data_IF_417890801377
#
_entry.id   IF_417890801377
#
_cell.length_a   1.000
_cell.length_b   1.000
_cell.length_c   1.000
_cell.angle_alpha   90.00
_cell.angle_beta   90.00
_cell.angle_gamma   90.00
#
_symmetry.space_group_name_H-M   'P 1'
#
loop_
_entity.id
_entity.type
_entity.pdbx_description
1 polymer ?
#
# COMPACT_ATOMS: atom_id res chain seq x y z
N UNK A 1 -2.46 24.04 -32.36
CA UNK A 1 -2.39 23.03 -32.10
C UNK A 1 -0.68 22.48 -32.17
N UNK A 2 -0.04 22.45 -30.33
CA UNK A 2 1.28 22.59 -30.98
C UNK A 2 1.90 22.38 -29.41
N UNK A 3 1.78 23.17 -28.42
CA UNK A 3 2.39 23.65 -27.55
C UNK A 3 1.73 22.40 -26.43
N UNK A 4 0.28 23.03 -26.07
CA UNK A 4 -0.39 22.02 -25.51
C UNK A 4 -0.65 19.98 -25.71
N UNK A 5 -0.47 19.80 -27.17
CA UNK A 5 -0.38 18.47 -27.05
C UNK A 5 0.84 17.98 -26.98
N UNK A 6 2.18 18.51 -27.13
CA UNK A 6 3.41 18.31 -26.17
C UNK A 6 3.28 18.22 -24.85
N UNK A 7 2.86 19.36 -24.19
CA UNK A 7 2.52 19.26 -22.75
C UNK A 7 1.50 18.24 -21.96
N UNK A 8 0.67 17.90 -22.67
CA UNK A 8 -0.06 16.71 -22.55
C UNK A 8 0.46 15.14 -22.97
N UNK A 9 1.48 14.94 -24.01
CA UNK A 9 2.50 13.79 -24.14
C UNK A 9 3.20 13.63 -22.85
N UNK A 10 4.18 14.89 -22.40
CA UNK A 10 5.04 15.19 -21.24
C UNK A 10 4.66 14.79 -20.38
N UNK A 11 3.22 15.05 -19.76
CA UNK A 11 2.56 14.78 -18.63
C UNK A 11 1.81 13.64 -18.62
N UNK A 12 1.82 12.73 -19.48
CA UNK A 12 1.21 11.46 -19.65
C UNK A 12 2.36 10.32 -19.46
N UNK A 13 3.44 10.95 -20.34
CA UNK A 13 4.70 10.32 -20.45
C UNK A 13 5.48 10.07 -18.93
N UNK A 14 4.89 11.44 -18.23
CA UNK A 14 5.60 11.31 -16.70
C UNK A 14 4.76 10.35 -16.21
N UNK A 15 3.26 10.56 -16.08
CA UNK A 15 2.44 9.82 -14.92
C UNK A 15 2.57 8.04 -15.53
N UNK A 16 2.70 8.12 -16.59
CA UNK A 16 2.96 6.74 -16.96
C UNK A 16 4.51 5.90 -16.28
N UNK A 17 5.54 6.89 -16.44
CA UNK A 17 7.11 6.47 -15.75
C UNK A 17 6.82 5.96 -14.23
N UNK A 18 6.12 7.44 -13.34
CA UNK A 18 5.69 7.89 -12.39
C UNK A 18 4.93 6.35 -11.19
N UNK A 19 3.54 5.51 -11.79
CA UNK A 19 3.14 4.80 -12.02
C UNK A 19 2.89 3.74 -12.14
N UNK A 20 5.06 2.98 -12.34
CA UNK A 20 4.80 1.81 -12.46
C UNK A 20 5.60 1.53 -10.93
N UNK A 21 5.28 0.19 -10.66
CA UNK A 21 5.53 -0.50 -9.74
C UNK A 21 7.02 -0.47 -9.55
N UNK A 22 8.12 -0.36 -10.38
CA UNK A 22 9.46 -0.54 -10.24
C UNK A 22 10.10 0.65 -9.79
N UNK A 23 9.42 1.56 -9.79
CA UNK A 23 9.59 3.27 -9.49
C UNK A 23 9.28 3.11 -7.88
N UNK A 24 7.87 2.81 -7.57
CA UNK A 24 7.25 2.66 -6.61
C UNK A 24 8.33 1.41 -5.21
N UNK A 25 8.97 0.42 -5.93
CA UNK A 25 9.71 -0.67 -5.15
C UNK A 25 10.94 0.04 -4.53
N UNK A 26 11.57 0.54 -5.74
CA UNK A 26 13.17 1.02 -5.78
C UNK A 26 13.06 2.02 -4.83
N UNK A 27 11.96 3.26 -4.57
CA UNK A 27 11.58 4.03 -3.72
C UNK A 27 11.85 4.23 -2.36
N UNK A 28 10.73 2.72 -2.26
CA UNK A 28 10.35 2.37 -0.92
C UNK A 28 11.79 1.19 -0.41
N UNK A 29 12.49 0.47 -1.22
CA UNK A 29 13.81 -0.31 -1.00
C UNK A 29 15.19 0.63 -0.61
N UNK A 30 14.59 2.24 -1.33
CA UNK A 30 15.69 2.75 -0.32
C UNK A 30 16.09 3.69 1.25
N UNK A 31 14.54 4.00 1.10
CA UNK A 31 14.28 4.05 2.25
C UNK A 31 14.16 3.59 3.30
N UNK A 32 13.80 2.42 3.83
CA UNK A 32 13.94 1.38 4.66
C UNK A 32 13.83 -0.01 3.87
N UNK A 33 13.22 -0.39 2.67
CA UNK A 33 13.49 -2.31 1.84
C UNK A 33 14.61 -2.94 1.83
N UNK A 34 15.77 -1.53 1.87
CA UNK A 34 17.26 -2.01 2.20
C UNK A 34 17.35 -3.28 3.73
N UNK A 35 16.49 -2.85 5.03
CA UNK A 35 16.70 -3.55 5.73
C UNK A 35 16.11 -4.95 5.85
N UNK A 36 15.55 -5.68 5.02
CA UNK A 36 15.19 -6.42 4.87
C UNK A 36 15.98 -7.99 3.76
N UNK A 37 16.66 -7.09 2.95
CA UNK A 37 17.79 -7.93 2.26
C UNK A 37 18.66 -8.69 3.05
N UNK A 38 18.82 -10.21 2.20
CA UNK A 38 19.40 -11.51 2.98
C UNK A 38 20.79 -11.44 2.83
N UNK A 39 21.58 -9.93 2.13
CA UNK A 39 23.24 -9.84 1.98
C UNK A 39 23.93 -9.54 2.52
N UNK A 40 24.09 -9.42 3.96
CA UNK A 40 24.95 -8.93 4.61
C UNK A 40 25.12 -8.55 6.44
N UNK A 41 24.62 -9.31 6.82
CA UNK A 41 24.40 -9.73 8.39
C UNK A 41 24.04 -8.31 9.33
N UNK A 42 23.25 -7.38 8.86
CA UNK A 42 22.60 -6.59 9.14
C UNK A 42 21.10 -6.60 8.61
N UNK A 43 20.81 -7.45 8.40
CA UNK A 43 18.99 -7.18 7.86
C UNK A 43 18.11 -7.65 9.32
N UNK A 44 16.94 -6.55 9.25
CA UNK A 44 16.28 -6.50 10.66
C UNK A 44 14.90 -6.62 9.89
N UNK A 45 13.77 -7.23 10.67
CA UNK A 45 12.27 -7.42 10.50
C UNK A 45 11.87 -5.51 10.78
N UNK A 46 11.26 -5.50 9.44
CA UNK A 46 10.39 -4.24 9.70
C UNK A 46 8.87 -4.18 9.87
N UNK A 47 8.44 -3.99 10.52
CA UNK A 47 6.86 -3.53 10.91
C UNK A 47 6.45 -2.54 10.49
N UNK A 48 5.66 -2.23 9.38
CA UNK A 48 4.91 -1.27 8.83
C UNK A 48 3.89 -1.22 9.89
N UNK A 49 3.76 0.12 10.52
CA UNK A 49 2.89 0.39 11.59
C UNK A 49 1.58 1.35 11.20
N UNK A 50 1.55 1.85 9.83
CA UNK A 50 0.43 2.52 10.01
C UNK A 50 0.38 2.72 7.86
N UNK A 51 -0.59 2.19 7.67
CA UNK A 51 -0.47 2.45 5.86
C UNK A 51 -2.69 2.27 6.01
N UNK A 52 -3.11 2.60 4.99
CA UNK A 52 -4.98 3.38 5.01
C UNK A 52 -4.31 3.82 3.60
N UNK A 53 -6.13 3.60 2.97
CA UNK A 53 -7.02 4.74 2.65
C UNK A 53 -8.03 4.06 1.98
N UNK A 54 -8.84 5.08 1.34
CA UNK A 54 -10.11 5.16 0.93
C UNK A 54 -10.56 5.01 -0.30
N UNK A 55 -9.72 4.78 -0.83
CA UNK A 55 -9.77 4.94 -2.68
C UNK A 55 -8.62 3.42 -3.24
N UNK A 56 -9.57 2.78 -4.26
CA UNK A 56 -8.37 1.67 -4.80
C UNK A 56 -7.47 2.41 -5.67
N UNK A 57 -6.61 2.85 -5.28
CA UNK A 57 -5.65 3.41 -6.43
C UNK A 57 -4.58 2.80 -6.85
N UNK A 58 -3.80 3.22 -7.44
CA UNK A 58 -2.24 2.86 -8.26
C UNK A 58 -1.02 2.64 -7.10
N UNK A 59 -1.00 3.39 -5.77
CA UNK A 59 -0.52 3.33 -4.75
C UNK A 59 -1.08 2.23 -3.78
N UNK A 60 -2.15 2.17 -3.56
CA UNK A 60 -2.38 1.32 -2.61
C UNK A 60 -2.60 0.01 -3.31
N UNK A 61 -2.64 -0.43 -4.47
CA UNK A 61 -2.33 -1.69 -5.13
C UNK A 61 -0.92 -2.02 -5.14
N UNK A 62 0.24 -0.82 -5.29
CA UNK A 62 1.57 -1.42 -5.77
C UNK A 62 2.25 -1.26 -3.78
N UNK A 63 1.70 -0.49 -2.98
CA UNK A 63 1.53 -1.00 -1.50
C UNK A 63 1.33 -2.36 -1.51
N UNK A 64 0.56 -2.78 -1.54
CA UNK A 64 0.06 -4.22 -1.22
C UNK A 64 1.06 -5.31 -1.76
N UNK A 65 1.20 -4.64 -3.46
CA UNK A 65 2.08 -5.68 -3.82
C UNK A 65 3.37 -5.95 -3.15
N UNK A 66 4.05 -4.54 -2.95
CA UNK A 66 5.04 -4.47 -1.95
C UNK A 66 5.49 -5.44 -0.76
N UNK A 67 4.11 -5.19 -0.14
CA UNK A 67 4.08 -5.73 0.99
C UNK A 67 4.10 -7.55 0.79
N UNK A 68 3.34 -7.95 0.13
CA UNK A 68 3.75 -8.95 -0.62
C UNK A 68 4.88 -9.84 -1.15
N UNK A 69 5.16 -9.22 -1.78
CA UNK A 69 6.71 -9.73 -2.46
C UNK A 69 7.68 -9.35 -1.93
N UNK A 70 7.77 -8.36 -0.65
CA UNK A 70 8.81 -8.38 0.42
C UNK A 70 8.84 -8.72 1.77
N UNK A 71 7.55 -9.87 1.99
CA UNK A 71 7.01 -10.71 3.00
C UNK A 71 6.93 -9.13 4.50
N UNK A 72 6.21 -8.12 4.37
CA UNK A 72 6.67 -7.32 5.40
C UNK A 72 5.57 -7.22 6.47
N UNK A 73 5.67 -7.52 7.72
CA UNK A 73 4.64 -7.22 8.68
C UNK A 73 3.94 -6.14 8.89
N UNK A 74 2.96 -5.99 8.83
CA UNK A 74 1.94 -4.72 8.87
C UNK A 74 0.83 -4.70 9.86
N UNK A 75 0.66 -3.72 10.74
CA UNK A 75 -0.90 -2.92 11.00
C UNK A 75 -1.65 -2.18 9.92
N UNK A 76 -2.93 -2.20 9.65
CA UNK A 76 -3.62 -1.07 9.31
C UNK A 76 -3.98 -0.22 9.85
N UNK A 77 -4.32 1.28 9.29
CA UNK A 77 -4.56 1.97 9.78
C UNK A 77 -6.13 2.64 9.10
N UNK A 78 -7.23 2.59 9.44
CA UNK A 78 -7.67 2.54 10.85
C UNK A 78 -8.76 0.89 10.41
N UNK A 79 -9.13 0.27 12.01
CA UNK A 79 -9.89 -0.57 11.90
C UNK A 79 -11.53 0.65 12.19
N UNK A 80 -11.55 1.25 13.38
CA UNK A 80 -12.22 2.04 13.25
C UNK A 80 -12.90 2.78 12.17
N UNK A 81 -14.43 2.87 11.89
CA UNK A 81 -14.73 3.87 11.32
C UNK A 81 -15.16 5.54 11.40
N UNK A 82 -14.53 5.81 12.76
CA UNK A 82 -14.77 6.88 13.19
C UNK A 82 -13.45 7.20 14.04
N UNK A 83 -12.78 8.82 13.54
CA UNK A 83 -11.81 9.51 14.46
C UNK A 83 -12.17 9.95 16.04
N UNK A 84 -12.60 11.36 16.34
CA UNK A 84 -12.79 11.82 17.30
C UNK A 84 -14.24 12.64 17.20
N UNK A 85 -14.93 12.72 17.85
CA UNK A 85 -16.19 13.03 18.04
C UNK A 85 -16.83 13.42 16.84
N UNK A 86 -17.51 12.15 16.17
CA UNK A 86 -18.74 11.31 15.41
C UNK A 86 -17.65 11.56 14.01
N UNK A 87 -16.46 12.21 14.09
CA UNK A 87 -15.53 12.59 12.44
C UNK A 87 -15.38 11.23 11.91
N UNK A 88 -15.79 10.62 10.87
CA UNK A 88 -15.79 9.65 9.60
C UNK A 88 -14.46 9.54 9.77
N UNK A 89 -13.79 8.46 9.84
CA UNK A 89 -12.57 7.68 9.50
C UNK A 89 -12.92 7.01 8.34
N UNK A 90 -12.58 7.66 6.78
CA UNK A 90 -12.46 7.43 5.88
C UNK A 90 -11.78 6.26 5.26
N UNK A 91 -10.48 6.08 6.08
CA UNK A 91 -9.47 4.94 6.00
C UNK A 91 -10.48 4.01 6.63
N UNK A 92 -11.23 3.97 7.78
CA UNK A 92 -11.87 2.54 8.52
C UNK A 92 -11.69 1.66 7.71
N UNK A 93 -12.30 0.10 8.27
CA UNK A 93 -11.95 -1.28 7.60
C UNK A 93 -14.21 -1.21 8.19
N UNK A 94 -14.21 -0.61 9.49
CA UNK A 94 -15.74 -0.73 9.65
C UNK A 94 -16.28 0.87 9.08
N UNK A 95 -17.23 0.86 9.45
CA UNK A 95 -18.04 2.41 9.16
C UNK A 95 -18.67 2.94 10.24
N UNK A 96 -19.23 4.00 10.08
CA UNK A 96 -19.18 4.83 11.54
C UNK A 96 -20.21 4.21 12.31
N UNK A 97 -20.78 3.15 11.80
CA UNK A 97 -21.61 2.41 13.13
C UNK A 97 -21.30 1.61 13.90
N UNK A 98 -19.67 1.44 14.15
CA UNK A 98 -18.67 0.10 14.30
C UNK A 98 -19.05 -1.55 14.02
N UNK A 99 -20.07 -1.65 12.93
CA UNK A 99 -20.74 -2.95 12.43
C UNK A 99 -20.39 -3.37 11.18
N UNK A 100 -20.68 -2.19 10.27
CA UNK A 100 -20.68 -2.95 8.94
C UNK A 100 -19.37 -2.57 8.44
N UNK A 101 -18.78 -3.32 7.29
CA UNK A 101 -17.47 -2.97 6.19
C UNK A 101 -17.99 -1.99 5.69
N UNK A 102 -17.23 -1.02 6.13
CA UNK A 102 -17.06 0.34 4.83
C UNK A 102 -16.60 0.27 3.63
N UNK A 103 -15.53 -1.01 3.38
CA UNK A 103 -15.63 -1.02 2.27
C UNK A 103 -14.99 -2.68 1.98
N UNK A 104 -15.91 -3.37 0.94
CA UNK A 104 -15.42 -5.00 0.72
C UNK A 104 -14.61 -5.20 -0.02
N UNK A 105 -13.80 -4.01 -0.59
CA UNK A 105 -13.09 -4.19 -1.90
C UNK A 105 -11.55 -3.80 -0.54
N UNK A 106 -11.18 -3.07 0.18
CA UNK A 106 -10.53 -3.15 1.07
C UNK A 106 -9.71 -3.97 1.91
N UNK A 107 -11.05 -4.43 2.78
CA UNK A 107 -11.31 -5.53 3.52
C UNK A 107 -10.23 -7.07 2.92
N UNK A 108 -10.91 -7.64 1.64
CA UNK A 108 -10.81 -8.55 0.70
C UNK A 108 -9.32 -8.51 0.13
N UNK A 109 -8.72 -7.06 -0.26
CA UNK A 109 -7.37 -6.87 -0.93
C UNK A 109 -6.61 -7.19 0.52
N UNK A 110 -6.46 -6.75 1.80
CA UNK A 110 -5.89 -7.28 2.92
C UNK A 110 -5.96 -8.12 3.55
N UNK A 111 -7.04 -8.90 3.23
CA UNK A 111 -7.13 -10.91 3.81
C UNK A 111 -6.31 -11.52 2.80
N UNK A 112 -6.16 -10.63 1.36
CA UNK A 112 -5.47 -11.44 0.59
C UNK A 112 -3.52 -11.47 1.28
N UNK A 113 -3.30 -10.39 1.29
CA UNK A 113 -1.56 -10.18 1.21
C UNK A 113 -1.88 -11.02 3.43
N UNK A 114 -2.85 -11.28 3.76
CA UNK A 114 -2.81 -11.71 4.98
C UNK A 114 -2.89 -13.27 5.02
N UNK A 115 -3.30 -13.73 3.83
CA UNK A 115 -3.10 -15.11 3.75
C UNK A 115 -1.66 -15.44 2.87
N UNK A 116 -0.70 -14.64 2.22
CA UNK A 116 0.26 -14.44 1.46
C UNK A 116 1.23 -14.86 2.49
N UNK A 117 1.06 -14.03 3.41
CA UNK A 117 2.16 -14.31 4.89
C UNK A 117 2.29 -15.57 5.75
N UNK A 118 1.21 -16.26 5.25
CA UNK A 118 0.84 -17.44 5.81
C UNK A 118 1.50 -18.82 5.29
N UNK A 119 1.54 -18.57 3.82
CA UNK A 119 1.94 -19.63 2.70
C UNK A 119 2.66 -20.25 3.21
N UNK A 120 3.42 -21.50 3.34
CA UNK A 120 4.70 -22.05 3.34
C UNK A 120 5.82 -21.69 3.14
N UNK A 121 6.55 -21.09 3.93
CA UNK A 121 7.78 -21.02 3.06
C UNK A 121 8.74 -21.28 2.42
N UNK A 122 8.91 -21.62 0.91
CA UNK A 122 9.86 -22.58 0.39
C UNK A 122 11.12 -22.51 0.98
N UNK A 123 11.95 -23.69 0.45
CA UNK A 123 13.00 -24.24 1.19
C UNK A 123 13.85 -23.03 0.97
#
# INVERSE_FOLDING_TARGET
VGMSSILLGLLWYIHELYGRYEVFEDELDRRWGFLLADGGGLAAPVWLGEFGTDTDSLWWQHTLRYLEEREVDWAYWSFNGERKGNMTETFGILADDAKTVRHPWKLKALQRVMNASIAPRGP
#
